data_IF_247713291375
#
_entry.id   IF_247713291375
#
_cell.length_a   1.000
_cell.length_b   1.000
_cell.length_c   1.000
_cell.angle_alpha   90.00
_cell.angle_beta   90.00
_cell.angle_gamma   90.00
#
_symmetry.space_group_name_H-M   'P 1'
#
loop_
_entity.id
_entity.type
_entity.pdbx_description
1 polymer ?
#
# COMPACT_ATOMS: atom_id res chain seq x y z
N UNK A 1 -34.09 14.88 -4.23
CA UNK A 1 -32.94 14.03 -3.67
C UNK A 1 -32.95 13.16 -2.88
N UNK A 2 -32.92 11.64 -2.55
CA UNK A 2 -33.09 11.63 -1.39
C UNK A 2 -31.07 12.01 -0.96
N UNK A 3 -30.99 12.26 0.55
CA UNK A 3 -29.70 12.05 1.17
C UNK A 3 -29.07 11.03 0.86
N UNK A 4 -28.31 10.69 0.63
CA UNK A 4 -27.47 9.48 0.08
C UNK A 4 -26.71 9.35 1.53
N UNK A 5 -26.85 8.64 2.33
CA UNK A 5 -25.49 8.63 3.76
C UNK A 5 -24.65 8.68 2.72
N UNK A 6 -23.94 9.89 2.62
CA UNK A 6 -22.81 10.49 2.42
C UNK A 6 -21.50 9.69 3.54
N UNK A 7 -20.62 8.72 2.56
CA UNK A 7 -19.90 7.95 3.70
C UNK A 7 -18.92 9.08 4.52
N UNK A 8 -18.54 9.60 6.04
CA UNK A 8 -17.92 10.21 6.98
C UNK A 8 -16.13 10.10 6.06
N UNK A 9 -15.81 11.64 6.04
CA UNK A 9 -14.43 11.64 5.41
C UNK A 9 -13.32 10.22 6.19
N UNK A 10 -13.67 10.01 7.49
CA UNK A 10 -13.00 8.68 8.38
C UNK A 10 -12.83 7.48 7.47
N UNK A 11 -14.02 6.90 6.78
CA UNK A 11 -14.60 6.23 6.17
C UNK A 11 -14.03 5.99 4.78
N UNK A 12 -14.03 7.52 4.21
CA UNK A 12 -13.31 7.49 2.53
C UNK A 12 -11.70 7.11 2.57
N UNK A 13 -11.59 7.57 3.94
CA UNK A 13 -9.95 7.53 4.21
C UNK A 13 -9.30 6.09 4.16
N UNK A 14 -10.45 5.21 5.59
CA UNK A 14 -10.23 3.93 5.13
C UNK A 14 -10.51 2.92 4.00
N UNK A 15 -11.31 3.51 3.07
CA UNK A 15 -11.72 2.73 2.03
C UNK A 15 -10.74 2.86 1.08
N UNK A 16 -10.24 4.15 1.08
CA UNK A 16 -9.12 4.66 0.21
C UNK A 16 -7.95 3.21 0.79
N UNK A 17 -7.32 3.79 2.12
CA UNK A 17 -6.33 2.92 2.23
C UNK A 17 -6.41 1.51 2.28
N UNK A 18 -7.67 0.79 2.46
CA UNK A 18 -7.49 -0.91 2.50
C UNK A 18 -7.78 -0.91 1.48
N UNK A 19 -7.99 -0.30 0.39
CA UNK A 19 -8.25 -0.95 -1.65
C UNK A 19 -6.55 -0.97 -1.34
N UNK A 20 -6.00 -0.03 -1.78
CA UNK A 20 -4.72 -0.59 -1.90
C UNK A 20 -3.81 -1.02 -1.05
N UNK A 21 -3.72 -1.26 0.31
CA UNK A 21 -2.62 -2.20 1.17
C UNK A 21 -3.26 -3.59 1.19
N UNK A 22 -4.44 -3.64 0.56
CA UNK A 22 -5.12 -5.54 0.49
C UNK A 22 -3.95 -5.73 -0.80
N UNK A 23 -3.54 -4.78 -1.41
CA UNK A 23 -2.42 -5.43 -2.59
C UNK A 23 -0.81 -6.37 -1.43
N UNK A 24 -0.67 -5.76 -0.80
CA UNK A 24 -0.06 -6.41 0.14
C UNK A 24 -0.40 -8.02 0.19
N UNK A 25 -1.39 -8.31 0.27
CA UNK A 25 -1.55 -10.20 0.66
C UNK A 25 -1.48 -10.45 -0.65
N UNK A 26 -2.19 -9.99 -2.00
CA UNK A 26 -2.24 -10.61 -2.93
C UNK A 26 -0.56 -11.10 -4.11
N UNK A 27 0.17 -9.69 -3.65
CA UNK A 27 0.86 -9.68 -4.15
C UNK A 27 2.40 -10.86 -3.50
N UNK A 28 1.88 -10.89 -2.15
CA UNK A 28 2.86 -12.17 -1.50
C UNK A 28 2.55 -13.19 -1.93
N UNK A 29 1.15 -13.31 -1.80
CA UNK A 29 0.70 -14.47 -2.32
C UNK A 29 1.18 -14.89 -3.78
N UNK A 30 1.49 -14.13 -4.54
CA UNK A 30 1.84 -14.36 -5.89
C UNK A 30 4.00 -14.59 -5.93
N UNK A 31 4.39 -13.69 -4.96
CA UNK A 31 5.55 -14.15 -4.71
C UNK A 31 6.05 -15.78 -4.44
N UNK A 32 5.18 -16.29 -3.17
CA UNK A 32 4.85 -17.38 -2.67
C UNK A 32 4.64 -18.40 -3.81
N UNK A 33 3.78 -18.26 -4.97
CA UNK A 33 3.52 -19.03 -6.08
C UNK A 33 4.67 -18.83 -6.77
N UNK A 34 5.52 -17.76 -7.20
CA UNK A 34 6.66 -17.97 -7.96
C UNK A 34 8.00 -18.63 -7.46
N UNK A 35 7.96 -18.70 -6.05
CA UNK A 35 9.11 -19.25 -5.29
C UNK A 35 8.44 -20.87 -5.12
N UNK A 36 7.53 -21.05 -5.05
CA UNK A 36 6.94 -22.68 -4.87
C UNK A 36 7.39 -23.53 -6.15
N UNK A 37 7.56 -22.55 -7.23
CA UNK A 37 8.06 -23.51 -8.67
C UNK A 37 9.70 -23.71 -8.45
N UNK A 38 10.53 -23.10 -7.82
CA UNK A 38 11.88 -23.09 -7.61
C UNK A 38 12.45 -24.74 -7.00
N UNK A 39 13.09 -25.46 -8.14
CA UNK A 39 13.63 -26.57 -7.41
C UNK A 39 14.81 -26.33 -6.46
N UNK A 40 15.26 -25.36 -5.99
CA UNK A 40 16.53 -24.68 -5.12
C UNK A 40 15.75 -25.39 -3.77
N UNK A 41 16.35 -26.24 -2.76
CA UNK A 41 15.72 -26.66 -1.51
C UNK A 41 15.73 -24.94 -0.75
N UNK A 42 16.86 -24.10 -0.68
CA UNK A 42 16.66 -23.14 0.00
C UNK A 42 15.37 -21.76 -0.40
N UNK A 43 15.15 -21.99 -1.85
CA UNK A 43 14.48 -21.31 -1.92
C UNK A 43 13.05 -22.06 -1.68
N UNK A 44 12.59 -23.02 -1.63
CA UNK A 44 11.47 -24.07 -1.01
C UNK A 44 11.36 -23.74 0.63
N UNK A 45 12.31 -23.56 1.38
CA UNK A 45 12.03 -23.66 2.85
C UNK A 45 11.82 -21.93 2.77
N UNK A 46 11.83 -20.90 2.41
CA UNK A 46 12.11 -19.80 2.25
C UNK A 46 10.38 -19.11 1.85
N UNK A 47 9.93 -19.94 0.96
CA UNK A 47 8.54 -20.33 -0.09
C UNK A 47 7.87 -19.95 1.57
N UNK A 48 7.94 -21.64 2.13
CA UNK A 48 7.40 -22.02 3.16
C UNK A 48 7.34 -21.19 4.33
N UNK A 49 8.04 -20.36 4.75
CA UNK A 49 8.17 -19.31 5.52
C UNK A 49 7.24 -18.42 5.28
N UNK A 50 7.31 -18.17 4.12
CA UNK A 50 6.94 -16.65 3.58
C UNK A 50 5.17 -16.90 3.38
N UNK A 51 4.42 -18.42 2.88
CA UNK A 51 3.37 -18.76 3.16
C UNK A 51 2.68 -18.82 5.43
N UNK A 52 3.52 -18.92 5.84
CA UNK A 52 2.98 -19.15 7.22
C UNK A 52 3.12 -17.79 8.00
N UNK A 53 3.72 -17.16 7.07
CA UNK A 53 3.71 -15.57 7.38
C UNK A 53 2.45 -14.78 6.72
N UNK A 54 1.97 -15.13 5.95
CA UNK A 54 0.89 -14.41 4.86
C UNK A 54 -0.63 -14.89 5.71
N UNK A 55 -0.34 -16.36 6.20
CA UNK A 55 -1.67 -17.21 6.85
C UNK A 55 -1.75 -15.97 8.12
N UNK A 56 -0.55 -15.91 8.75
CA UNK A 56 -1.30 -15.62 10.16
C UNK A 56 -1.43 -14.09 9.95
N UNK A 57 -1.45 -13.13 8.74
CA UNK A 57 -1.82 -12.28 8.20
C UNK A 57 -2.98 -11.86 7.70
N UNK A 58 -3.38 -13.38 7.34
CA UNK A 58 -4.43 -12.97 6.44
C UNK A 58 -5.91 -12.77 6.65
N UNK A 59 -5.80 -12.43 8.41
CA UNK A 59 -7.27 -12.27 8.90
C UNK A 59 -7.29 -11.34 8.87
N UNK A 60 -6.92 -10.55 8.87
CA UNK A 60 -6.86 -8.49 9.10
C UNK A 60 -7.23 -8.41 7.51
N UNK A 61 -7.00 -8.95 6.41
CA UNK A 61 -7.45 -8.55 5.03
C UNK A 61 -8.50 -9.28 4.79
N UNK A 62 -8.57 -11.02 4.81
CA UNK A 62 -10.56 -11.07 5.31
C UNK A 62 -11.58 -10.19 5.81
N UNK A 63 -11.36 -9.57 6.65
CA UNK A 63 -11.86 -8.74 7.50
C UNK A 63 -12.49 -7.47 6.76
N UNK A 64 -11.12 -7.13 6.51
CA UNK A 64 -11.07 -5.05 5.76
C UNK A 64 -11.42 -4.96 4.32
N UNK A 65 -11.11 -6.27 2.93
CA UNK A 65 -11.53 -6.07 1.84
C UNK A 65 -12.69 -5.90 1.67
N UNK A 66 -13.77 -6.96 2.63
CA UNK A 66 -15.16 -6.75 2.43
C UNK A 66 -15.22 -4.91 2.90
N UNK A 67 -15.08 -4.09 3.48
CA UNK A 67 -14.88 -3.33 3.89
C UNK A 67 -15.57 -2.46 2.93
N UNK A 68 -14.36 -2.40 1.82
CA UNK A 68 -14.82 -1.46 0.51
C UNK A 68 -15.77 -1.74 -0.58
N UNK A 69 -16.49 -2.56 -0.50
CA UNK A 69 -17.68 -3.37 -1.08
C UNK A 69 -18.92 -3.23 -0.17
N UNK A 70 -18.65 -2.87 1.17
CA UNK A 70 -19.77 -2.03 1.92
C UNK A 70 -20.04 -1.16 1.98
N UNK A 71 -19.01 0.07 1.64
CA UNK A 71 -18.75 1.06 1.54
C UNK A 71 -19.62 1.52 -0.08
N UNK A 72 -19.20 1.15 -1.07
CA UNK A 72 -19.67 0.71 -2.44
C UNK A 72 -21.39 0.95 -2.57
N UNK A 73 -21.62 -0.31 -1.76
CA UNK A 73 -23.25 -0.55 -1.71
C UNK A 73 -23.48 0.76 -1.04
N UNK A 74 -23.20 1.59 0.20
CA UNK A 74 -23.66 2.71 0.31
C UNK A 74 -23.54 3.87 -0.59
N UNK A 75 -22.86 3.78 -1.26
CA UNK A 75 -22.55 4.94 -1.91
C UNK A 75 -23.33 4.57 -3.50
N UNK A 76 -24.19 3.72 -3.37
CA UNK A 76 -24.65 2.86 -4.91
C UNK A 76 -23.53 2.80 -6.19
N UNK A 77 -22.13 2.37 -5.60
CA UNK A 77 -21.27 2.56 -6.81
C UNK A 77 -21.54 0.73 -6.76
N UNK A 78 -21.25 0.71 -8.77
CA UNK A 78 -21.11 -0.80 -9.45
C UNK A 78 -19.73 -1.00 -9.20
N UNK A 79 -19.21 -1.99 -8.40
CA UNK A 79 -18.02 -2.44 -8.09
C UNK A 79 -17.74 -4.03 -8.55
N UNK A 80 -16.73 -4.79 -9.09
CA UNK A 80 -16.80 -6.26 -8.90
C UNK A 80 -16.62 -7.03 -7.22
N UNK A 81 -17.10 -7.88 -7.58
CA UNK A 81 -17.44 -8.65 -6.51
C UNK A 81 -16.06 -8.70 -5.26
N UNK A 82 -16.17 -9.06 -4.23
CA UNK A 82 -14.44 -9.15 -3.59
C UNK A 82 -13.66 -10.52 -4.20
N UNK A 83 -12.40 -9.66 -3.97
CA UNK A 83 -11.50 -10.93 -4.83
C UNK A 83 -10.65 -11.78 -4.01
N UNK A 84 -11.70 -13.06 -4.94
CA UNK A 84 -11.02 -13.63 -3.91
C UNK A 84 -9.16 -14.45 -4.71
N UNK A 85 -8.95 -13.81 -6.05
CA UNK A 85 -7.65 -14.44 -6.38
C UNK A 85 -6.79 -13.33 -6.65
N UNK A 86 -5.00 -12.96 -6.61
CA UNK A 86 -4.59 -12.21 -7.42
C UNK A 86 -5.03 -11.51 -8.22
N UNK A 87 -5.17 -12.07 -9.99
CA UNK A 87 -5.63 -11.64 -10.67
C UNK A 87 -7.20 -11.13 -10.96
N UNK A 88 -7.92 -11.04 -9.56
CA UNK A 88 -9.18 -10.25 -9.62
C UNK A 88 -8.86 -9.55 -8.74
N UNK A 89 -8.26 -9.16 -8.00
CA UNK A 89 -7.20 -8.02 -7.29
C UNK A 89 -7.16 -6.94 -7.83
N UNK A 90 -6.29 -6.98 -8.57
CA UNK A 90 -6.20 -6.52 -9.71
C UNK A 90 -6.99 -5.36 -9.90
N UNK A 91 -8.10 -6.36 -10.97
CA UNK A 91 -9.10 -6.05 -11.66
C UNK A 91 -10.30 -4.83 -10.68
N UNK A 92 -10.52 -5.78 -9.75
CA UNK A 92 -11.62 -5.13 -8.41
C UNK A 92 -10.49 -3.56 -8.19
N UNK A 93 -9.46 -3.63 -7.97
CA UNK A 93 -8.89 -3.12 -7.46
C UNK A 93 -8.87 -1.04 -8.06
N UNK A 94 -8.69 -1.53 -9.54
CA UNK A 94 -8.79 -0.57 -10.12
C UNK A 94 -9.70 0.10 -10.35
N UNK A 95 -11.16 -0.84 -10.79
CA UNK A 95 -12.17 -0.31 -11.18
C UNK A 95 -12.78 0.06 -9.87
N UNK A 96 -12.66 0.03 -9.01
CA UNK A 96 -12.97 0.17 -7.73
C UNK A 96 -12.37 1.53 -7.01
N UNK A 97 -11.28 1.84 -7.75
CA UNK A 97 -10.49 3.36 -7.70
C UNK A 97 -11.18 4.31 -8.31
N UNK A 98 -11.33 3.87 -9.12
CA UNK A 98 -12.11 5.68 -10.70
C UNK A 98 -13.54 5.17 -10.17
N UNK A 99 -14.30 4.14 -9.31
CA UNK A 99 -15.28 4.22 -9.35
C UNK A 99 -15.68 5.67 -8.19
N UNK A 100 -14.62 5.29 -6.64
CA UNK A 100 -14.98 6.32 -5.51
C UNK A 100 -14.05 7.63 -5.84
N UNK A 101 -12.97 7.67 -6.93
CA UNK A 101 -12.50 8.79 -7.30
C UNK A 101 -13.06 9.48 -8.08
N UNK A 102 -14.31 9.02 -9.14
CA UNK A 102 -15.14 9.63 -10.01
C UNK A 102 -16.78 9.91 -8.88
N UNK A 103 -16.56 9.41 -7.40
CA UNK A 103 -17.88 9.80 -6.91
C UNK A 103 -18.33 10.77 -6.69
N UNK A 104 -17.42 12.37 -6.15
CA UNK A 104 -17.12 13.33 -5.85
C UNK A 104 -16.28 14.51 -6.75
N UNK A 105 -16.99 15.71 -6.09
CA UNK A 105 -16.37 16.29 -7.01
C UNK A 105 -14.63 16.52 -7.24
N UNK A 106 -14.45 17.19 -8.29
CA UNK A 106 -12.70 17.05 -8.69
C UNK A 106 -12.25 18.10 -7.35
N UNK A 107 -11.16 17.35 -6.15
CA UNK A 107 -10.29 18.38 -5.42
C UNK A 107 -11.72 18.98 -4.18
N UNK A 108 -12.58 18.32 -4.23
CA UNK A 108 -13.47 18.12 -2.83
C UNK A 108 -12.76 17.36 -1.68
N UNK A 109 -12.87 17.57 -0.70
CA UNK A 109 -12.49 17.13 1.29
C UNK A 109 -12.08 15.56 0.45
N UNK A 110 -13.86 15.38 0.02
CA UNK A 110 -14.37 13.63 0.10
C UNK A 110 -13.20 13.02 -0.60
N UNK A 111 -13.23 13.68 -1.95
CA UNK A 111 -12.27 13.10 -3.36
C UNK A 111 -10.84 13.52 -2.67
N UNK A 112 -10.60 13.87 -2.13
CA UNK A 112 -9.09 14.58 -1.42
C UNK A 112 -8.27 13.39 -0.26
N UNK A 113 -9.61 13.12 0.70
CA UNK A 113 -9.47 12.12 1.87
C UNK A 113 -9.65 10.62 0.83
N UNK A 114 -10.24 10.14 0.08
CA UNK A 114 -10.08 9.10 -0.74
C UNK A 114 -8.54 8.59 -1.04
N UNK A 115 -7.96 9.53 -2.04
CA UNK A 115 -7.40 9.81 -2.67
C UNK A 115 -5.67 9.84 -1.63
N UNK A 116 -6.07 10.33 -0.80
CA UNK A 116 -4.71 10.00 0.06
C UNK A 116 -4.55 9.07 1.11
N UNK A 117 -6.42 8.41 1.17
CA UNK A 117 -5.82 7.16 2.01
C UNK A 117 -5.05 6.17 1.18
N UNK A 118 -5.50 6.10 -0.08
CA UNK A 118 -5.20 5.04 -1.40
C UNK A 118 -3.68 5.23 -1.68
N UNK A 119 -3.72 6.34 -1.40
CA UNK A 119 -1.82 6.63 -1.82
C UNK A 119 -0.95 6.34 -0.55
N UNK A 120 -1.69 6.65 0.63
CA UNK A 120 -0.80 6.16 1.70
C UNK A 120 -0.60 4.69 1.81
N UNK A 121 -1.68 4.13 1.64
CA UNK A 121 -1.91 2.17 1.33
C UNK A 121 -1.17 1.64 0.15
N UNK A 122 -1.25 2.01 -0.45
CA UNK A 122 -0.42 1.91 -2.12
C UNK A 122 1.29 2.38 -1.62
N UNK A 123 1.73 3.04 -0.68
CA UNK A 123 2.68 3.31 0.11
C UNK A 123 3.42 2.40 1.14
N UNK A 124 2.45 2.04 1.90
CA UNK A 124 2.59 1.23 2.69
C UNK A 124 2.91 -0.14 2.42
N UNK A 125 2.22 -0.64 1.65
CA UNK A 125 2.19 -2.13 0.37
C UNK A 125 3.99 -1.83 -0.43
N UNK A 126 3.87 -0.78 -0.98
CA UNK A 126 5.37 -0.74 -1.76
C UNK A 126 6.57 -1.03 -0.81
N UNK A 127 6.07 -0.27 0.76
CA UNK A 127 7.67 -0.63 1.65
C UNK A 127 7.76 -2.07 1.99
N UNK A 128 6.50 -2.65 2.61
CA UNK A 128 6.27 -3.87 2.67
C UNK A 128 7.07 -4.85 1.72
N UNK A 129 6.36 -4.55 0.38
CA UNK A 129 7.06 -5.37 -1.10
C UNK A 129 9.00 -5.33 -1.12
N UNK A 130 9.18 -4.16 -0.85
CA UNK A 130 10.55 -3.52 -1.23
C UNK A 130 10.83 -4.49 -0.16
N UNK A 131 10.76 -4.37 1.39
CA UNK A 131 11.20 -4.76 2.47
C UNK A 131 11.41 -6.56 2.07
N UNK A 132 10.65 -7.32 1.38
CA UNK A 132 10.14 -8.80 1.18
C UNK A 132 11.23 -9.40 0.25
N UNK A 133 11.24 -8.07 -0.91
CA UNK A 133 12.26 -8.40 -2.34
C UNK A 133 13.71 -8.13 -1.46
N UNK A 134 14.31 -6.95 -0.86
CA UNK A 134 15.43 -6.99 -0.33
C UNK A 134 15.94 -8.02 0.29
N UNK A 135 15.11 -9.05 1.19
CA UNK A 135 15.28 -9.46 2.12
C UNK A 135 15.61 -10.89 1.33
N UNK A 136 14.69 -10.91 0.22
CA UNK A 136 15.44 -12.48 -0.47
C UNK A 136 16.12 -12.49 -1.42
N UNK A 137 16.69 -10.97 -2.03
CA UNK A 137 17.47 -10.76 -2.81
C UNK A 137 18.92 -11.26 -2.19
N UNK A 138 19.14 -10.65 -0.58
CA UNK A 138 20.11 -10.47 0.03
C UNK A 138 20.67 -11.82 0.21
N UNK A 139 19.56 -12.92 0.74
CA UNK A 139 19.89 -14.00 1.35
C UNK A 139 19.55 -15.23 0.69
N UNK A 140 19.15 -15.34 -0.41
CA UNK A 140 19.03 -16.19 -1.85
C UNK A 140 19.32 -15.58 -2.77
N UNK A 141 20.84 -14.88 -2.92
CA UNK A 141 21.25 -13.87 -4.10
C UNK A 141 22.08 -15.22 -4.93
N UNK A 142 22.50 -16.31 -4.59
CA UNK A 142 22.83 -17.27 -6.00
C UNK A 142 21.68 -18.18 -6.33
N UNK A 143 20.12 -17.43 -6.36
CA UNK A 143 19.25 -18.46 -6.99
C UNK A 143 17.97 -17.21 -7.24
N UNK A 144 17.96 -15.87 -6.63
CA UNK A 144 16.79 -15.54 -6.89
C UNK A 144 17.99 -13.86 -7.54
N UNK A 145 17.21 -13.00 -8.35
CA UNK A 145 17.49 -11.45 -8.77
C UNK A 145 16.57 -10.82 -8.80
N UNK A 146 16.33 -9.66 -7.51
CA UNK A 146 14.31 -9.21 -7.56
C UNK A 146 14.97 -7.39 -7.84
N UNK A 147 16.20 -7.29 -8.61
CA UNK A 147 16.75 -6.04 -8.25
C UNK A 147 16.14 -5.13 -9.78
N UNK A 148 15.42 -5.61 -10.64
CA UNK A 148 14.21 -5.21 -10.79
C UNK A 148 12.83 -4.48 -10.72
N UNK A 149 12.37 -5.79 -9.55
CA UNK A 149 11.34 -5.15 -9.10
C UNK A 149 11.75 -4.09 -7.57
N UNK A 150 12.97 -4.30 -7.37
CA UNK A 150 13.33 -3.39 -6.43
C UNK A 150 13.44 -1.92 -6.79
N UNK A 151 13.91 -1.58 -8.06
CA UNK A 151 13.74 -0.41 -8.61
C UNK A 151 12.37 0.03 -8.84
N UNK A 152 11.83 -0.87 -9.81
CA UNK A 152 10.36 -0.31 -9.95
C UNK A 152 9.55 0.02 -8.70
N UNK A 153 9.74 -0.65 -7.22
CA UNK A 153 9.09 -0.32 -5.96
C UNK A 153 9.92 1.20 -5.67
N UNK A 154 11.27 1.46 -6.22
CA UNK A 154 11.01 2.42 -5.61
C UNK A 154 10.61 3.70 -6.66
N UNK A 155 10.62 3.72 -7.83
CA UNK A 155 9.92 4.56 -9.06
C UNK A 155 8.80 4.83 -8.83
N UNK A 156 8.08 3.59 -8.17
CA UNK A 156 6.54 3.69 -7.80
C UNK A 156 6.31 4.54 -6.15
N UNK A 157 7.50 4.38 -5.23
CA UNK A 157 7.36 5.08 -4.50
C UNK A 157 7.41 6.98 -4.61
N UNK A 158 8.24 7.46 -5.81
CA UNK A 158 8.79 8.65 -5.57
C UNK A 158 7.14 9.09 -6.57
N UNK A 159 6.83 8.43 -7.54
CA UNK A 159 5.64 8.60 -8.33
C UNK A 159 4.28 8.99 -7.33
N UNK A 160 4.51 7.51 -6.27
CA UNK A 160 3.19 8.27 -4.76
C UNK A 160 3.72 9.46 -3.96
N UNK A 161 4.79 9.55 -3.76
CA UNK A 161 4.75 10.62 -2.66
C UNK A 161 4.83 11.72 -3.33
N UNK A 162 5.10 12.10 -5.17
CA UNK A 162 4.64 13.45 -5.30
C UNK A 162 3.14 13.26 -5.58
N UNK A 163 2.33 12.38 -6.10
CA UNK A 163 1.05 12.66 -5.96
C UNK A 163 0.46 12.82 -4.58
N UNK A 164 0.70 12.27 -3.87
CA UNK A 164 0.30 12.67 -2.25
C UNK A 164 1.01 13.99 -1.46
N UNK A 165 2.28 14.21 -1.77
CA UNK A 165 2.37 15.61 -1.32
C UNK A 165 1.06 16.71 -2.08
N UNK A 166 0.86 16.67 -3.13
CA UNK A 166 0.03 17.44 -4.12
C UNK A 166 -1.44 17.66 -3.39
N UNK A 167 -1.83 15.99 -3.22
CA UNK A 167 -3.36 15.80 -2.32
C UNK A 167 -3.89 16.25 -0.98
N UNK A 168 -2.16 16.41 -0.60
CA UNK A 168 -1.78 17.00 1.22
C UNK A 168 -2.07 18.36 1.07
N UNK A 169 -1.35 19.41 0.18
CA UNK A 169 -0.94 20.49 0.03
C UNK A 169 -2.72 21.15 -0.33
N UNK A 170 -3.49 20.06 -1.29
CA UNK A 170 -4.75 20.84 -1.24
C UNK A 170 -5.49 20.55 -0.08
N UNK A 171 -5.61 19.29 0.99
CA UNK A 171 -5.97 19.40 2.06
C UNK A 171 -5.93 19.94 2.86
N UNK A 172 -5.07 20.65 3.07
CA UNK A 172 -4.43 21.79 3.69
C UNK A 172 -5.44 22.87 4.31
N UNK A 173 -6.38 23.54 3.23
CA UNK A 173 -7.25 23.89 3.02
C UNK A 173 -8.40 23.96 3.47
N UNK A 174 -8.72 22.80 3.80
CA UNK A 174 -9.90 21.98 4.25
C UNK A 174 -9.56 22.06 5.90
N UNK A 175 -10.30 22.66 7.15
CA UNK A 175 -9.70 22.84 8.30
C UNK A 175 -9.99 21.60 8.99
N UNK A 176 -11.17 20.72 8.13
CA UNK A 176 -11.37 19.14 9.31
C UNK A 176 -10.40 18.00 8.41
N UNK A 177 -9.45 18.62 7.34
CA UNK A 177 -8.30 17.43 7.20
C UNK A 177 -7.38 17.94 7.15
N UNK A 178 -6.67 18.93 7.76
CA UNK A 178 -5.43 19.52 7.78
C UNK A 178 -4.24 19.06 8.66
N UNK A 179 -4.87 18.36 9.88
CA UNK A 179 -3.53 17.12 10.26
C UNK A 179 -3.38 16.19 9.37
N UNK A 180 -4.13 15.92 8.20
CA UNK A 180 -3.65 14.68 7.23
C UNK A 180 -2.24 14.96 6.24
N UNK A 181 -2.19 16.53 6.08
CA UNK A 181 -1.05 17.31 5.90
C UNK A 181 0.43 17.20 6.76
N UNK A 182 -0.07 17.48 7.92
CA UNK A 182 1.04 17.12 9.14
C UNK A 182 1.28 16.20 9.36
N UNK A 183 0.60 14.60 8.93
CA UNK A 183 1.24 13.24 9.00
C UNK A 183 2.16 12.99 7.80
N UNK A 184 2.09 13.85 6.33
CA UNK A 184 2.63 13.29 5.52
C UNK A 184 3.68 14.28 5.18
N UNK A 185 4.05 15.57 6.10
CA UNK A 185 5.13 16.10 6.18
C UNK A 185 5.93 15.25 7.01
N UNK A 186 5.64 14.40 7.98
CA UNK A 186 6.14 13.84 9.24
C UNK A 186 6.83 12.65 8.77
N UNK A 187 6.14 11.45 7.36
CA UNK A 187 6.20 10.44 6.59
C UNK A 187 7.08 11.31 5.45
N UNK A 188 6.97 11.75 5.01
CA UNK A 188 7.69 12.12 2.88
C UNK A 188 9.57 11.95 3.86
N UNK A 189 10.17 12.57 4.67
CA UNK A 189 11.32 12.56 4.78
C UNK A 189 11.86 11.14 5.12
N UNK A 190 11.25 10.24 5.98
CA UNK A 190 11.24 8.83 5.56
C UNK A 190 11.24 8.16 4.02
N UNK A 191 10.29 8.52 3.40
CA UNK A 191 10.30 7.95 2.62
C UNK A 191 11.19 8.49 1.44
N UNK A 192 11.83 10.00 1.71
CA UNK A 192 12.76 10.59 0.76
C UNK A 192 14.19 10.09 0.69
N UNK A 193 14.49 9.64 2.32
CA UNK A 193 15.50 8.58 2.53
C UNK A 193 16.00 7.14 1.88
N UNK A 194 14.73 6.39 1.91
CA UNK A 194 14.73 5.80 1.56
C UNK A 194 15.17 5.58 -0.40
N UNK A 195 14.61 6.36 -1.08
CA UNK A 195 14.42 6.81 -2.12
C UNK A 195 15.92 7.12 -2.62
N UNK A 196 16.76 7.70 -1.80
CA UNK A 196 17.80 8.50 -1.81
C UNK A 196 18.98 7.01 -1.53
N UNK A 197 18.66 6.58 -0.84
CA UNK A 197 19.33 5.21 -0.41
C UNK A 197 19.73 3.77 -1.58
N UNK A 198 18.60 3.87 -2.70
CA UNK A 198 18.03 3.26 -3.68
C UNK A 198 20.10 3.22 -5.16
N UNK A 199 20.59 2.30 -4.80
CA UNK A 199 21.77 2.35 -5.94
C UNK A 199 21.12 2.36 -7.11
N UNK A 200 21.75 2.93 -8.41
CA UNK A 200 21.70 2.71 -9.89
C UNK A 200 21.64 1.70 -10.72
N UNK A 201 23.03 1.09 -9.65
CA UNK A 201 23.02 -0.59 -9.99
C UNK A 201 22.97 -1.55 -8.69
N UNK A 202 23.15 -2.59 -8.90
CA UNK A 202 23.01 -3.52 -7.91
C UNK A 202 24.15 -3.63 -7.05
N UNK A 203 24.36 -3.28 -5.69
CA UNK A 203 24.76 -2.55 -4.66
C UNK A 203 24.63 -3.78 -3.54
N UNK A 204 25.17 -4.82 -2.94
CA UNK A 204 24.97 -5.49 -1.66
C UNK A 204 24.82 -4.91 -0.17
N UNK A 205 25.95 -3.88 -0.25
CA UNK A 205 25.86 -3.36 0.95
C UNK A 205 24.90 -1.89 1.06
N UNK A 206 24.42 -1.78 -0.16
CA UNK A 206 23.26 -0.63 -0.37
C UNK A 206 21.98 -1.11 -0.07
N UNK A 207 21.86 -1.96 -0.72
CA UNK A 207 20.68 -3.25 -0.37
C UNK A 207 20.54 -3.29 1.08
N UNK A 208 21.51 -3.53 1.51
CA UNK A 208 21.70 -4.61 3.08
C UNK A 208 21.20 -2.90 3.81
N UNK A 209 21.89 -2.33 3.70
CA UNK A 209 21.70 -0.41 4.60
C UNK A 209 20.18 -0.26 4.23
N UNK A 210 19.28 -0.24 2.98
CA UNK A 210 17.72 -0.32 2.74
C UNK A 210 16.88 -1.07 3.41
N UNK A 211 17.41 -2.13 3.74
CA UNK A 211 16.28 -3.08 4.81
C UNK A 211 16.69 -3.06 5.81
N UNK A 212 18.14 -2.60 6.28
CA UNK A 212 18.25 -2.16 7.88
C UNK A 212 17.28 -1.03 8.19
N UNK A 213 17.14 -0.13 7.26
CA UNK A 213 15.91 1.38 7.18
C UNK A 213 14.72 0.57 6.97
N UNK A 214 14.40 0.16 6.29
CA UNK A 214 13.05 -0.47 6.20
C UNK A 214 12.45 -1.24 7.61
N UNK A 215 13.39 -2.22 7.84
CA UNK A 215 12.95 -2.38 9.17
C UNK A 215 12.56 -1.64 10.63
N UNK A 216 13.57 -0.88 10.57
CA UNK A 216 13.13 0.30 11.50
C UNK A 216 12.10 1.40 11.35
N UNK A 217 11.57 1.91 10.01
CA UNK A 217 10.76 2.78 9.44
C UNK A 217 9.25 2.25 9.44
N UNK A 218 9.46 0.93 8.97
CA UNK A 218 7.71 0.17 8.57
C UNK A 218 7.10 0.79 10.14
N UNK A 219 7.63 0.31 11.50
CA UNK A 219 6.70 0.47 12.50
C UNK A 219 6.04 2.26 12.73
N UNK A 220 7.03 2.64 12.06
CA UNK A 220 6.51 4.55 12.35
C UNK A 220 5.43 4.57 11.10
N UNK A 221 5.84 4.33 9.79
CA UNK A 221 4.44 3.70 8.99
C UNK A 221 3.28 3.52 9.61
N UNK A 222 3.27 2.21 10.35
CA UNK A 222 2.22 2.18 10.65
C UNK A 222 1.62 2.52 11.57
N UNK A 223 2.25 3.45 12.74
CA UNK A 223 1.60 3.98 13.57
C UNK A 223 1.41 5.73 13.42
N UNK A 224 1.55 5.99 12.18
CA UNK A 224 1.04 7.21 11.71
C UNK A 224 -0.26 6.73 11.20
N UNK A 225 -0.44 6.19 10.08
CA UNK A 225 -1.45 5.68 10.21
C UNK A 225 -3.00 4.75 10.53
N UNK A 226 -2.55 4.55 12.12
CA UNK A 226 -3.10 4.76 13.36
C UNK A 226 -3.92 5.95 13.85
N UNK A 227 -2.73 6.54 13.73
CA UNK A 227 -2.62 7.68 14.29
C UNK A 227 -3.84 8.55 14.43
N UNK A 228 -3.96 8.73 12.07
CA UNK A 228 -4.64 9.38 11.88
C UNK A 228 -6.18 9.09 11.63
N UNK A 229 -6.28 7.63 12.49
CA UNK A 229 -7.64 7.22 12.39
C UNK A 229 -7.98 7.59 14.01
N UNK A 230 -7.55 8.16 14.21
CA UNK A 230 -7.90 9.00 16.14
C UNK A 230 -7.79 10.37 15.95
N UNK A 231 -7.95 11.05 15.10
CA UNK A 231 -8.00 12.52 14.06
C UNK A 231 -9.32 12.60 14.07
N UNK A 232 -10.28 11.84 13.08
CA UNK A 232 -11.69 11.64 12.26
C UNK A 232 -12.47 11.31 13.58
#
# INVERSE_FOLDING_TARGET
MKAVNKPHLKQLYITGYILSYSGWYFNHALIARELANSTQPAVLEECEKLVEWIKGQSEWFMQNIPHVNRVADICELKIPDVPLTPDDYFTWADVAYKAFYQLYPVRSAEQLTFTFGFDLGNASCNLELLKTFLFLNLKLANHLNFNNQIAHLIQDLQTIAARNTTTADLLYYYEETAFMTEAWENLLPYIQQIIALHPETADVARHLALYELLVQLLPHFHNTWTALLHHF
#
